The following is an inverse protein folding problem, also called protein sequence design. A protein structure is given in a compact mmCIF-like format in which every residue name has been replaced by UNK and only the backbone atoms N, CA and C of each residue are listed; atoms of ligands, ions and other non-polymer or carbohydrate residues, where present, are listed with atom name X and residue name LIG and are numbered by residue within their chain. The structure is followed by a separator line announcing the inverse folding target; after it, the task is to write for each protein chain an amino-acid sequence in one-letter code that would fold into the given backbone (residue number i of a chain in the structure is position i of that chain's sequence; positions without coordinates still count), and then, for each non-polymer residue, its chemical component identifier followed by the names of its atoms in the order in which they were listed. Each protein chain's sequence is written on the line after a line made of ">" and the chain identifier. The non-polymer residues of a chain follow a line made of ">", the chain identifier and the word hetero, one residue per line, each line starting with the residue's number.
data_IF_918505349865
#
_entry.id   IF_918505349865
#
_cell.length_a   1.000
_cell.length_b   1.000
_cell.length_c   1.000
_cell.angle_alpha   90.00
_cell.angle_beta   90.00
_cell.angle_gamma   90.00
#
_symmetry.space_group_name_H-M   'P 1'
#
loop_
_entity.id
_entity.type
_entity.pdbx_description
1 polymer ?
#
# COMPACT_ATOMS: atom_id res chain seq x y z
N UNK A 1 16.80 -24.39 138.03
CA UNK A 1 15.99 -24.15 136.76
C UNK A 1 15.66 -22.86 135.51
N UNK A 2 16.25 -23.76 135.09
CA UNK A 2 15.84 -23.13 133.28
C UNK A 2 15.34 -23.96 132.32
N UNK A 3 14.08 -24.27 132.36
CA UNK A 3 13.84 -25.52 131.01
C UNK A 3 14.16 -24.67 129.83
N UNK A 4 14.86 -24.78 128.92
CA UNK A 4 14.75 -24.36 127.83
C UNK A 4 13.56 -25.79 127.05
N UNK A 5 12.81 -25.04 126.03
CA UNK A 5 12.01 -25.38 125.63
C UNK A 5 12.19 -26.43 124.30
N UNK A 6 12.59 -27.70 123.94
CA UNK A 6 12.25 -28.61 122.94
C UNK A 6 12.07 -28.21 121.79
N UNK A 7 12.68 -27.84 120.80
CA UNK A 7 12.61 -26.92 119.63
C UNK A 7 11.47 -28.58 118.47
N UNK A 8 9.92 -27.89 118.60
CA UNK A 8 9.32 -28.21 118.24
C UNK A 8 9.34 -29.03 116.76
N UNK A 9 10.07 -30.15 116.52
CA UNK A 9 9.99 -31.18 115.16
C UNK A 9 8.84 -31.81 115.12
N UNK A 10 7.96 -30.96 113.91
CA UNK A 10 7.02 -31.46 113.47
C UNK A 10 7.83 -33.02 112.70
N UNK A 11 6.98 -33.66 113.07
CA UNK A 11 6.83 -34.96 112.83
C UNK A 11 5.41 -35.00 111.63
N UNK A 12 5.08 -34.67 110.49
CA UNK A 12 4.53 -34.84 109.61
C UNK A 12 4.96 -36.20 109.32
N UNK A 13 3.97 -37.76 109.50
CA UNK A 13 4.60 -38.70 109.29
C UNK A 13 4.69 -39.49 108.26
N UNK A 14 4.50 -38.54 106.98
CA UNK A 14 4.79 -38.88 105.72
C UNK A 14 5.23 -38.01 104.53
N UNK A 15 5.69 -36.58 105.24
CA UNK A 15 5.73 -35.61 104.53
C UNK A 15 7.51 -35.57 103.46
N UNK A 16 7.34 -36.06 102.65
CA UNK A 16 8.67 -35.43 102.31
C UNK A 16 9.17 -34.59 101.71
N UNK A 17 10.08 -33.70 101.81
CA UNK A 17 9.87 -32.02 101.56
C UNK A 17 9.63 -31.76 100.59
N UNK A 18 8.81 -31.12 99.79
CA UNK A 18 8.74 -30.61 98.52
C UNK A 18 9.19 -29.56 97.88
N UNK A 19 10.40 -29.32 97.44
CA UNK A 19 10.85 -28.14 96.36
C UNK A 19 10.60 -27.47 95.33
N UNK A 20 9.90 -26.11 95.29
CA UNK A 20 9.72 -26.03 94.14
C UNK A 20 10.32 -26.17 93.13
N UNK A 21 10.52 -25.75 91.80
CA UNK A 21 10.93 -26.34 90.65
C UNK A 21 10.86 -25.02 89.95
N UNK A 22 12.29 -24.50 89.24
CA UNK A 22 12.32 -23.06 88.73
C UNK A 22 13.11 -23.35 87.34
N UNK A 23 13.69 -22.51 86.78
CA UNK A 23 13.86 -22.54 85.14
C UNK A 23 15.25 -22.83 85.37
N UNK A 24 15.60 -22.26 86.83
CA UNK A 24 17.64 -22.31 87.17
C UNK A 24 17.56 -23.16 88.76
N UNK A 25 17.01 -24.01 88.75
CA UNK A 25 16.82 -24.66 90.17
C UNK A 25 18.71 -25.52 90.57
N UNK A 26 19.04 -26.46 91.46
CA UNK A 26 19.73 -27.07 92.26
C UNK A 26 19.83 -28.54 91.29
N UNK A 27 20.61 -29.11 91.01
CA UNK A 27 19.84 -30.53 90.53
C UNK A 27 18.87 -31.85 91.58
N UNK A 28 18.40 -31.84 91.52
CA UNK A 28 17.31 -33.01 92.01
C UNK A 28 17.88 -34.16 92.79
N UNK A 29 18.81 -34.53 92.19
CA UNK A 29 19.78 -35.45 92.42
C UNK A 29 20.77 -35.64 93.09
N UNK A 30 21.42 -33.94 93.48
CA UNK A 30 21.91 -33.72 94.40
C UNK A 30 21.68 -33.37 95.70
N UNK A 31 20.49 -32.85 95.54
CA UNK A 31 19.44 -32.47 96.83
C UNK A 31 18.83 -33.79 97.78
N UNK A 32 18.53 -34.48 96.68
CA UNK A 32 17.29 -35.98 97.03
C UNK A 32 18.71 -36.07 98.75
N UNK A 33 20.47 -36.37 97.90
CA UNK A 33 21.59 -37.29 98.41
C UNK A 33 21.84 -36.63 99.65
N UNK A 34 22.12 -35.31 99.24
CA UNK A 34 22.40 -34.14 100.15
C UNK A 34 21.24 -33.83 101.65
N UNK A 35 20.13 -33.68 101.59
CA UNK A 35 19.39 -34.40 102.57
C UNK A 35 19.21 -35.79 103.31
N UNK A 36 19.90 -37.11 102.30
CA UNK A 36 19.72 -38.35 103.49
C UNK A 36 20.79 -38.37 104.06
N UNK A 37 21.70 -37.23 103.57
CA UNK A 37 22.81 -37.45 104.52
C UNK A 37 22.93 -36.38 105.43
N UNK A 38 22.27 -35.48 105.48
CA UNK A 38 21.52 -34.70 106.65
C UNK A 38 20.84 -35.72 107.61
N UNK A 39 20.10 -36.18 107.47
CA UNK A 39 18.66 -36.62 108.11
C UNK A 39 19.50 -37.95 108.85
N UNK A 40 20.81 -38.78 108.00
CA UNK A 40 21.58 -39.38 108.57
C UNK A 40 22.48 -38.89 109.93
N UNK A 41 22.70 -37.59 109.47
CA UNK A 41 23.97 -37.03 110.56
C UNK A 41 22.52 -36.44 112.00
N UNK A 42 21.51 -35.87 111.33
CA UNK A 42 20.89 -35.88 112.65
C UNK A 42 20.16 -37.09 113.78
N UNK A 43 20.04 -38.20 112.74
CA UNK A 43 20.30 -39.83 113.61
C UNK A 43 21.35 -40.12 114.33
N UNK A 44 22.66 -39.32 113.71
CA UNK A 44 23.88 -40.09 114.71
C UNK A 44 23.79 -38.64 116.22
N UNK A 45 23.48 -37.63 115.42
CA UNK A 45 23.42 -36.88 116.53
C UNK A 45 22.26 -37.02 117.64
N UNK A 46 21.46 -37.29 117.69
CA UNK A 46 20.53 -37.51 118.62
C UNK A 46 20.38 -38.98 119.03
N UNK A 47 21.30 -39.72 118.26
CA UNK A 47 21.79 -41.40 119.06
C UNK A 47 22.95 -41.01 120.32
N UNK A 48 23.64 -40.41 120.05
CA UNK A 48 24.65 -39.61 120.31
C UNK A 48 24.34 -38.64 121.90
N UNK A 49 23.39 -37.88 121.73
CA UNK A 49 22.29 -37.07 122.95
C UNK A 49 22.05 -38.25 123.89
N UNK A 50 21.73 -38.89 123.27
CA UNK A 50 20.36 -39.57 124.10
C UNK A 50 21.64 -40.96 125.00
N UNK A 51 22.42 -41.30 124.26
CA UNK A 51 23.96 -42.00 125.23
C UNK A 51 24.63 -41.30 126.59
N UNK A 52 24.59 -39.81 126.05
CA UNK A 52 25.35 -38.51 126.96
C UNK A 52 24.29 -38.59 128.16
N UNK A 53 22.96 -38.27 127.92
CA UNK A 53 21.67 -38.29 129.25
C UNK A 53 21.96 -39.37 129.64
N UNK A 54 21.66 -40.77 129.26
CA UNK A 54 21.99 -41.98 130.08
C UNK A 54 23.14 -41.59 131.04
N UNK A 55 24.25 -41.71 130.50
CA UNK A 55 25.29 -41.98 131.28
C UNK A 55 25.46 -40.61 132.22
N UNK A 56 24.78 -39.33 132.15
CA UNK A 56 24.46 -38.27 133.26
C UNK A 56 23.92 -38.66 134.19
N UNK A 57 22.72 -39.93 134.18
CA UNK A 57 21.60 -40.12 135.02
C UNK A 57 22.45 -41.32 135.75
N UNK A 58 23.38 -42.09 135.31
CA UNK A 58 24.08 -42.92 136.09
C UNK A 58 25.04 -42.24 136.91
N UNK A 59 25.83 -41.82 136.58
CA UNK A 59 26.55 -40.58 137.35
C UNK A 59 25.66 -39.83 138.33
N UNK A 60 24.75 -39.42 138.39
CA UNK A 60 23.81 -38.77 139.52
C UNK A 60 23.82 -40.04 140.83
N UNK A 61 22.90 -41.23 140.27
CA UNK A 61 23.18 -41.82 140.95
C UNK A 61 24.53 -42.59 141.67
N UNK A 62 25.24 -42.50 141.10
CA UNK A 62 26.32 -43.08 142.05
C UNK A 62 27.26 -41.99 143.00
N UNK A 63 26.92 -41.02 142.85
CA UNK A 63 26.81 -39.88 143.54
C UNK A 63 25.93 -39.71 144.99
N UNK A 64 25.04 -40.21 144.68
CA UNK A 64 24.07 -40.33 145.80
C UNK A 64 24.60 -41.39 146.75
N UNK A 65 24.30 -42.57 145.98
CA UNK A 65 25.51 -43.98 147.12
C UNK A 65 26.53 -43.23 148.00
N UNK A 66 27.47 -43.04 147.51
CA UNK A 66 28.97 -42.21 147.98
C UNK A 66 28.59 -41.47 149.20
N UNK A 67 27.75 -40.10 148.95
CA UNK A 67 27.29 -39.51 150.21
C UNK A 67 26.64 -40.31 151.49
N UNK A 68 25.56 -41.39 151.40
CA UNK A 68 25.33 -42.75 152.18
C UNK A 68 26.32 -42.97 152.87
N UNK A 69 27.42 -43.59 152.08
CA UNK A 69 28.40 -44.39 152.74
C UNK A 69 29.59 -43.54 153.86
N UNK A 70 29.72 -42.49 153.26
CA UNK A 70 30.43 -41.35 153.99
C UNK A 70 29.57 -41.27 155.48
N UNK A 71 28.35 -40.51 155.63
CA UNK A 71 27.68 -40.38 156.67
C UNK A 71 27.53 -42.02 157.81
N UNK A 72 27.65 -43.30 157.27
CA UNK A 72 27.87 -44.48 158.49
C UNK A 72 28.68 -44.45 158.96
N UNK A 73 30.21 -44.24 158.02
CA UNK A 73 31.78 -43.98 158.11
C UNK A 73 31.98 -43.26 159.48
N UNK A 74 31.26 -42.01 159.70
CA UNK A 74 31.24 -41.14 160.83
C UNK A 74 30.87 -41.07 162.20
N UNK A 75 30.41 -42.48 162.10
CA UNK A 75 29.64 -42.83 163.61
C UNK A 75 30.06 -43.66 164.31
N UNK A 76 31.51 -44.24 164.55
CA UNK A 76 32.38 -45.35 165.36
C UNK A 76 33.44 -44.58 165.97
N UNK A 77 33.44 -44.60 167.27
CA UNK A 77 34.46 -44.57 168.03
C UNK A 77 34.93 -46.10 168.20
N UNK A 78 36.46 -46.05 169.08
CA UNK A 78 37.08 -47.26 169.36
C UNK A 78 37.72 -47.03 170.85
N UNK A 79 37.74 -48.49 171.52
CA UNK A 79 38.49 -48.60 172.73
C UNK A 79 39.84 -49.85 172.56
N UNK A 80 40.03 -49.78 173.94
CA UNK A 80 41.97 -49.39 174.06
C UNK A 80 42.69 -50.88 175.46
N UNK A 81 43.71 -51.56 175.00
CA UNK A 81 44.22 -52.39 176.10
C UNK A 81 43.92 -53.48 176.34
N UNK A 82 45.30 -54.00 177.28
CA UNK A 82 45.27 -55.35 177.90
C UNK A 82 46.61 -55.00 178.97
N UNK A 83 46.45 -55.50 180.24
CA UNK A 83 47.22 -55.42 181.08
C UNK A 83 48.46 -56.11 181.56
N UNK A 84 48.99 -56.36 182.15
CA UNK A 84 50.57 -56.97 182.56
C UNK A 84 50.34 -58.00 183.92
N UNK A 85 50.68 -59.36 183.83
CA UNK A 85 50.49 -60.42 184.90
C UNK A 85 52.10 -60.13 185.83
N UNK A 86 52.18 -60.06 187.12
CA UNK A 86 53.24 -60.14 188.09
C UNK A 86 53.05 -61.04 189.23
N UNK A 87 53.99 -61.31 189.78
CA UNK A 87 53.75 -62.30 191.02
C UNK A 87 52.83 -64.00 190.66
N UNK A 88 53.22 -64.73 190.23
CA UNK A 88 53.74 -66.42 190.03
C UNK A 88 54.69 -66.89 190.34
N UNK A 89 54.62 -67.74 191.27
CA UNK A 89 56.04 -68.23 191.58
C UNK A 89 56.65 -69.58 190.52
N UNK A 90 57.77 -69.91 191.12
CA UNK A 90 59.17 -71.13 190.09
C UNK A 90 58.53 -71.93 189.25
N UNK A 91 57.34 -72.00 189.93
CA UNK A 91 56.59 -73.34 188.84
C UNK A 91 56.39 -72.47 187.52
N UNK A 92 55.72 -71.58 187.41
CA UNK A 92 55.25 -70.55 186.82
C UNK A 92 56.36 -70.09 185.97
N UNK A 93 57.28 -69.30 186.46
CA UNK A 93 58.33 -69.49 185.89
C UNK A 93 59.42 -70.23 184.95
N UNK A 94 59.19 -71.35 185.46
CA UNK A 94 59.46 -72.77 184.45
C UNK A 94 59.04 -72.97 183.11
N UNK A 95 57.61 -72.99 183.77
CA UNK A 95 56.19 -73.03 182.32
C UNK A 95 56.30 -71.95 181.34
N UNK A 96 57.32 -70.45 181.89
CA UNK A 96 57.55 -69.44 181.05
C UNK A 96 58.18 -69.87 180.44
N UNK A 97 59.32 -69.98 180.95
CA UNK A 97 60.90 -70.44 180.26
C UNK A 97 60.81 -71.74 178.88
N UNK A 98 59.52 -72.35 179.36
CA UNK A 98 59.32 -73.57 178.38
C UNK A 98 58.62 -72.91 177.29
N UNK A 99 57.29 -72.19 177.53
CA UNK A 99 56.69 -71.59 176.84
C UNK A 99 57.05 -70.20 175.92
N UNK A 100 58.44 -69.76 176.59
CA UNK A 100 59.27 -68.74 176.01
C UNK A 100 60.14 -69.46 174.61
N UNK A 101 60.73 -70.65 175.60
CA UNK A 101 61.60 -71.53 174.16
C UNK A 101 60.20 -72.27 172.64
N UNK A 102 59.14 -72.42 173.60
CA UNK A 102 58.22 -73.02 172.60
C UNK A 102 57.56 -71.61 171.32
N UNK A 103 57.62 -70.65 172.13
CA UNK A 103 56.94 -69.51 171.84
C UNK A 103 58.23 -69.24 170.43
N UNK A 104 59.65 -69.20 170.92
CA UNK A 104 60.81 -69.32 170.16
C UNK A 104 60.79 -69.89 169.01
N UNK A 105 60.55 -71.20 168.96
CA UNK A 105 60.31 -72.45 168.05
C UNK A 105 58.80 -72.13 166.80
N UNK A 106 57.86 -71.54 167.63
CA UNK A 106 56.78 -70.89 166.64
C UNK A 106 57.26 -69.69 165.71
N UNK A 107 57.99 -68.94 166.80
CA UNK A 107 58.41 -67.80 165.98
C UNK A 107 59.45 -68.17 164.90
N UNK A 108 60.35 -68.76 164.78
CA UNK A 108 61.57 -69.33 164.40
C UNK A 108 60.30 -69.97 162.57
N UNK A 109 59.66 -71.21 162.71
CA UNK A 109 58.96 -71.94 162.23
C UNK A 109 58.16 -70.84 161.41
N UNK A 110 57.28 -70.20 162.09
CA UNK A 110 56.95 -68.73 161.21
C UNK A 110 57.15 -67.75 160.40
N UNK A 111 58.72 -67.60 161.10
CA UNK A 111 59.17 -67.05 159.96
C UNK A 111 59.85 -67.02 159.20
N UNK A 112 60.34 -68.71 158.94
CA UNK A 112 60.63 -69.60 158.06
C UNK A 112 59.39 -69.53 156.74
N UNK A 113 58.04 -69.92 157.39
CA UNK A 113 56.99 -70.60 156.11
C UNK A 113 56.94 -69.19 156.09
N UNK A 114 56.93 -68.01 156.58
CA UNK A 114 56.70 -66.69 155.74
C UNK A 114 57.73 -66.27 154.83
N UNK A 115 59.21 -66.55 155.05
CA UNK A 115 60.08 -66.59 153.73
C UNK A 115 59.70 -67.49 152.97
N UNK A 116 59.08 -68.72 153.41
CA UNK A 116 59.09 -69.69 152.11
C UNK A 116 57.84 -69.03 151.46
N UNK A 117 56.69 -68.60 151.87
CA UNK A 117 55.89 -68.48 151.11
C UNK A 117 55.68 -66.91 150.43
N UNK A 118 56.50 -66.38 151.05
CA UNK A 118 57.29 -64.36 150.46
C UNK A 118 58.33 -65.06 149.11
N UNK A 119 59.36 -66.02 149.21
CA UNK A 119 59.83 -66.17 148.19
C UNK A 119 59.17 -67.10 147.05
N UNK A 120 57.93 -67.59 147.58
CA UNK A 120 56.49 -68.27 146.42
C UNK A 120 55.83 -67.24 145.63
N UNK A 121 55.89 -66.33 146.55
CA UNK A 121 54.87 -65.03 145.96
C UNK A 121 55.52 -64.25 145.02
N UNK A 122 57.12 -64.13 145.58
CA UNK A 122 57.97 -63.50 144.46
C UNK A 122 58.24 -63.80 143.60
N UNK A 123 58.63 -65.45 143.35
CA UNK A 123 58.51 -65.96 142.26
C UNK A 123 57.84 -66.00 141.49
N UNK A 124 56.26 -66.24 141.84
CA UNK A 124 55.19 -65.97 140.87
C UNK A 124 54.82 -64.48 140.41
N UNK A 125 55.19 -63.38 140.99
CA UNK A 125 54.78 -62.12 140.62
C UNK A 125 56.06 -61.62 139.51
N UNK A 126 57.07 -62.46 139.29
CA UNK A 126 58.34 -62.70 138.76
C UNK A 126 57.95 -63.27 137.35
N UNK A 127 57.91 -64.64 137.71
CA UNK A 127 57.05 -65.40 136.24
C UNK A 127 55.84 -64.75 135.90
N UNK A 128 54.69 -64.03 136.69
CA UNK A 128 53.53 -63.54 135.75
C UNK A 128 53.94 -62.34 135.07
N UNK A 129 55.19 -61.55 135.75
CA UNK A 129 55.33 -60.38 134.81
C UNK A 129 56.36 -60.40 133.75
N UNK A 130 57.34 -61.91 133.48
CA UNK A 130 58.05 -62.24 132.20
C UNK A 130 57.09 -62.87 131.51
N UNK A 131 55.79 -63.46 131.88
CA UNK A 131 54.93 -64.08 130.59
C UNK A 131 54.11 -62.52 130.43
N UNK A 132 53.59 -61.91 131.30
CA UNK A 132 53.42 -60.18 130.84
C UNK A 132 54.07 -59.45 129.54
N UNK A 133 55.41 -59.43 129.92
CA UNK A 133 56.94 -58.66 129.02
C UNK A 133 56.61 -59.53 127.71
N UNK A 134 56.74 -60.42 128.10
CA UNK A 134 56.33 -61.97 126.49
C UNK A 134 55.14 -61.67 125.82
N UNK A 135 54.31 -61.67 126.34
CA UNK A 135 52.65 -61.44 125.25
C UNK A 135 52.46 -60.14 125.14
N UNK A 136 53.40 -58.60 125.77
CA UNK A 136 53.51 -57.56 124.86
C UNK A 136 54.12 -57.90 123.94
N UNK A 137 55.51 -58.25 124.31
CA UNK A 137 56.37 -58.67 122.75
C UNK A 137 56.16 -58.81 121.51
N UNK A 138 55.57 -60.22 121.96
CA UNK A 138 55.19 -60.90 120.68
C UNK A 138 53.70 -60.10 120.16
N UNK A 139 52.26 -59.33 121.17
CA UNK A 139 51.73 -58.28 120.16
C UNK A 139 52.41 -57.02 119.72
N UNK A 140 53.38 -56.60 120.41
CA UNK A 140 54.21 -55.83 119.08
C UNK A 140 54.49 -56.05 118.23
N UNK A 141 55.36 -57.47 118.20
CA UNK A 141 55.69 -57.62 116.93
C UNK A 141 54.93 -58.66 116.05
N UNK A 142 53.12 -59.04 116.46
CA UNK A 142 52.47 -59.31 115.45
C UNK A 142 51.97 -57.85 114.83
N UNK A 143 51.88 -56.95 115.93
CA UNK A 143 51.07 -55.61 115.36
C UNK A 143 52.13 -54.72 114.17
N UNK A 144 53.15 -55.11 114.86
CA UNK A 144 54.34 -54.14 113.93
C UNK A 144 54.36 -54.94 112.22
N UNK A 145 54.42 -56.37 112.29
CA UNK A 145 54.26 -57.40 110.90
C UNK A 145 53.27 -56.89 110.32
N UNK A 146 51.83 -57.11 111.25
CA UNK A 146 50.57 -56.51 110.66
C UNK A 146 50.68 -55.21 109.61
N UNK A 147 51.28 -54.07 110.30
CA UNK A 147 51.66 -52.81 109.49
C UNK A 147 52.15 -52.76 107.94
N UNK A 148 53.34 -53.39 108.59
CA UNK A 148 54.54 -53.64 107.48
C UNK A 148 53.40 -54.66 106.65
N UNK A 149 52.69 -55.61 106.31
CA UNK A 149 52.04 -56.32 105.88
C UNK A 149 50.95 -55.30 104.96
N UNK A 150 50.20 -54.50 105.84
CA UNK A 150 49.65 -53.20 105.33
C UNK A 150 50.22 -52.25 104.12
N UNK A 151 51.57 -51.81 104.68
CA UNK A 151 51.95 -50.71 104.03
C UNK A 151 52.60 -51.39 102.51
N UNK A 152 52.84 -52.58 102.41
CA UNK A 152 53.18 -53.17 101.25
C UNK A 152 52.18 -53.59 100.36
N UNK A 153 50.74 -54.46 101.02
CA UNK A 153 49.77 -54.28 100.29
C UNK A 153 49.11 -52.93 99.40
N UNK A 154 49.44 -51.66 100.50
CA UNK A 154 49.24 -50.39 99.64
C UNK A 154 49.96 -50.46 98.86
N UNK A 155 51.22 -50.28 98.95
CA UNK A 155 52.39 -50.35 98.07
C UNK A 155 52.27 -50.64 96.65
N UNK A 156 52.04 -52.28 96.86
CA UNK A 156 51.53 -52.93 95.85
C UNK A 156 50.19 -52.37 94.86
N UNK A 157 49.35 -52.05 95.64
CA UNK A 157 47.89 -51.88 94.97
C UNK A 157 47.84 -50.10 94.47
N UNK A 158 49.23 -49.55 95.22
CA UNK A 158 49.16 -48.01 94.89
C UNK A 158 50.54 -48.23 93.40
N UNK A 159 51.42 -48.69 93.38
CA UNK A 159 52.01 -48.92 91.99
C UNK A 159 51.43 -49.83 91.10
N UNK A 160 50.64 -50.85 91.26
CA UNK A 160 49.88 -51.54 90.07
C UNK A 160 48.40 -50.22 89.47
N UNK A 161 47.93 -49.05 90.27
CA UNK A 161 47.57 -48.02 90.22
C UNK A 161 48.19 -46.91 89.10
N UNK A 162 49.61 -46.67 89.47
CA UNK A 162 50.46 -46.18 88.83
C UNK A 162 50.62 -46.47 87.19
N UNK A 163 51.12 -47.55 87.61
CA UNK A 163 50.97 -48.37 86.24
C UNK A 163 50.23 -48.58 85.33
N UNK A 164 49.11 -48.90 85.95
CA UNK A 164 47.45 -48.67 85.35
C UNK A 164 47.29 -47.29 84.41
N UNK A 165 47.59 -46.22 84.99
CA UNK A 165 47.17 -44.72 85.02
C UNK A 165 48.44 -44.36 83.64
N UNK A 166 49.89 -44.83 83.78
CA UNK A 166 50.58 -44.90 82.52
C UNK A 166 50.31 -45.42 81.45
N UNK A 167 49.92 -47.01 81.81
CA UNK A 167 49.51 -47.54 80.03
C UNK A 167 48.14 -46.79 79.55
N UNK A 168 47.19 -46.23 80.23
CA UNK A 168 45.99 -45.33 80.07
C UNK A 168 46.46 -44.07 79.07
N UNK A 169 47.42 -43.67 80.34
CA UNK A 169 48.10 -42.09 79.52
C UNK A 169 48.76 -42.60 77.96
N UNK A 170 49.52 -43.78 78.19
CA UNK A 170 50.48 -44.06 76.82
C UNK A 170 49.30 -44.32 75.65
N UNK A 171 48.23 -45.15 75.88
CA UNK A 171 47.14 -45.37 75.17
C UNK A 171 46.49 -44.02 74.30
N UNK A 172 46.07 -43.19 75.72
CA UNK A 172 45.25 -41.97 75.26
C UNK A 172 46.45 -41.38 73.81
N UNK A 173 47.95 -41.31 74.57
CA UNK A 173 48.91 -40.52 73.47
C UNK A 173 48.63 -40.86 72.00
N UNK A 174 48.77 -42.62 72.33
CA UNK A 174 48.65 -43.32 70.73
C UNK A 174 47.48 -42.57 70.15
N UNK A 175 46.25 -42.82 70.47
CA UNK A 175 44.92 -42.78 70.00
C UNK A 175 44.99 -41.10 69.55
N UNK A 176 45.46 -40.19 70.72
CA UNK A 176 45.70 -38.79 70.05
C UNK A 176 46.75 -38.68 68.64
N UNK A 177 47.83 -39.24 68.35
CA UNK A 177 48.44 -38.96 67.65
C UNK A 177 48.17 -39.91 66.38
N UNK A 178 47.64 -41.18 66.26
CA UNK A 178 46.98 -41.63 65.43
C UNK A 178 46.14 -40.92 64.70
N UNK A 179 44.48 -40.19 66.20
CA UNK A 179 43.59 -39.73 65.53
C UNK A 179 44.18 -38.45 64.39
N UNK A 180 45.26 -37.44 65.17
CA UNK A 180 45.92 -36.42 64.04
C UNK A 180 46.82 -36.66 63.19
N UNK A 181 47.22 -37.64 63.05
CA UNK A 181 47.73 -38.43 61.58
C UNK A 181 46.59 -38.70 60.98
N UNK A 182 45.33 -39.21 61.34
CA UNK A 182 44.24 -39.39 60.30
C UNK A 182 43.51 -38.22 60.00
N UNK A 183 43.91 -37.41 60.55
CA UNK A 183 43.01 -35.85 60.51
C UNK A 183 43.63 -35.16 59.52
N UNK A 184 45.20 -34.91 59.41
CA UNK A 184 45.91 -35.04 58.39
C UNK A 184 45.87 -35.27 57.36
N UNK A 185 46.20 -36.43 56.87
CA UNK A 185 45.78 -37.38 56.07
C UNK A 185 44.57 -37.13 55.32
N UNK A 186 43.46 -37.00 55.96
CA UNK A 186 41.94 -36.50 55.63
C UNK A 186 42.10 -35.16 54.59
N UNK A 187 42.89 -33.75 55.34
CA UNK A 187 43.07 -32.42 55.01
C UNK A 187 43.97 -32.68 53.96
N UNK A 188 44.74 -33.53 53.76
CA UNK A 188 45.57 -33.78 52.40
C UNK A 188 44.80 -34.49 51.31
N UNK A 189 44.03 -35.06 51.54
CA UNK A 189 43.24 -35.71 50.20
C UNK A 189 42.03 -34.84 49.81
N UNK A 190 41.43 -33.89 50.58
CA UNK A 190 40.37 -32.89 50.53
C UNK A 190 41.34 -32.14 50.09
N UNK A 191 42.21 -31.44 50.22
CA UNK A 191 42.80 -30.49 49.35
C UNK A 191 43.33 -30.88 47.98
N UNK A 192 43.91 -32.32 47.81
CA UNK A 192 44.20 -33.16 46.45
C UNK A 192 42.89 -32.82 46.08
N UNK A 193 42.04 -33.39 45.84
CA UNK A 193 40.41 -33.56 45.52
C UNK A 193 40.05 -32.22 45.28
N UNK A 194 40.14 -31.14 45.81
CA UNK A 194 40.03 -29.65 45.55
C UNK A 194 40.57 -29.26 44.62
N UNK A 195 41.91 -29.76 44.75
CA UNK A 195 42.92 -29.42 43.40
C UNK A 195 43.00 -30.50 41.60
N UNK A 196 42.24 -31.26 42.55
CA UNK A 196 42.13 -31.78 40.60
C UNK A 196 41.08 -31.56 40.52
N UNK A 197 39.38 -31.29 41.25
CA UNK A 197 38.44 -31.08 40.38
C UNK A 197 38.71 -29.40 40.23
N UNK A 198 39.28 -28.25 40.90
CA UNK A 198 39.27 -27.27 40.20
C UNK A 198 40.38 -27.31 39.03
N UNK A 199 41.21 -28.20 38.70
CA UNK A 199 41.83 -28.28 37.26
C UNK A 199 40.70 -29.01 36.12
N UNK A 200 40.06 -29.96 36.59
CA UNK A 200 38.74 -30.64 35.91
C UNK A 200 38.72 -29.61 35.13
N UNK A 201 37.69 -28.94 36.39
CA UNK A 201 37.00 -27.61 35.80
C UNK A 201 37.56 -26.65 35.12
N UNK A 202 38.78 -25.91 35.12
CA UNK A 202 39.25 -24.62 34.67
C UNK A 202 39.79 -25.62 33.20
N UNK A 203 40.04 -27.30 33.38
CA UNK A 203 40.16 -27.49 31.73
C UNK A 203 39.07 -27.39 30.91
N UNK A 204 37.81 -28.22 31.47
CA UNK A 204 36.22 -28.16 30.87
C UNK A 204 36.17 -26.41 30.50
N UNK A 205 36.46 -25.60 31.31
CA UNK A 205 36.08 -24.34 31.03
C UNK A 205 36.69 -24.10 29.53
N UNK A 206 38.43 -24.01 29.90
CA UNK A 206 39.23 -23.62 28.86
C UNK A 206 38.49 -24.25 27.50
N UNK A 207 37.94 -25.91 27.53
CA UNK A 207 37.93 -26.37 25.72
C UNK A 207 36.29 -25.79 25.57
N UNK A 208 35.59 -25.54 26.38
CA UNK A 208 34.40 -24.73 26.30
C UNK A 208 34.81 -23.41 25.65
N UNK A 209 35.38 -22.51 26.51
CA UNK A 209 35.87 -21.39 25.94
C UNK A 209 36.14 -21.69 24.37
N UNK A 210 37.31 -22.14 24.07
CA UNK A 210 37.83 -22.73 22.75
C UNK A 210 37.18 -23.27 21.64
N UNK A 211 36.33 -24.03 21.97
CA UNK A 211 35.18 -24.60 21.21
C UNK A 211 34.11 -23.16 20.42
N UNK A 212 33.43 -22.54 21.71
CA UNK A 212 32.65 -21.62 21.52
C UNK A 212 32.86 -20.35 20.61
N UNK A 213 34.93 -20.41 20.78
CA UNK A 213 35.59 -19.22 20.20
C UNK A 213 35.65 -19.68 18.84
N UNK A 214 35.86 -21.37 18.31
CA UNK A 214 35.86 -21.71 17.24
C UNK A 214 34.62 -21.68 16.32
N UNK A 215 33.61 -22.15 16.90
CA UNK A 215 32.06 -22.21 16.16
C UNK A 215 32.17 -20.62 16.28
N UNK A 216 32.30 -19.74 16.81
CA UNK A 216 31.80 -18.28 16.35
C UNK A 216 32.59 -17.57 15.29
N UNK A 217 33.81 -18.33 14.81
CA UNK A 217 34.92 -18.21 13.86
C UNK A 217 34.15 -18.86 12.46
N UNK A 218 34.15 -20.09 12.92
CA UNK A 218 33.18 -20.72 12.11
C UNK A 218 31.84 -20.19 11.23
N UNK A 219 31.02 -19.86 11.82
CA UNK A 219 29.77 -19.08 11.34
C UNK A 219 30.53 -17.82 11.25
N UNK A 220 30.86 -17.08 11.39
CA UNK A 220 32.05 -15.54 10.77
C UNK A 220 32.57 -16.07 9.63
N UNK A 221 33.17 -16.95 9.20
CA UNK A 221 33.39 -17.87 7.96
C UNK A 221 32.58 -17.88 7.05
N UNK A 222 31.47 -18.87 7.31
CA UNK A 222 29.98 -19.04 6.38
C UNK A 222 29.41 -17.84 6.48
N UNK A 223 29.46 -16.97 7.24
CA UNK A 223 28.27 -16.10 6.87
C UNK A 223 28.95 -14.86 5.51
N UNK A 224 30.38 -14.58 5.73
CA UNK A 224 30.97 -14.16 4.92
C UNK A 224 30.93 -14.72 3.76
N UNK A 225 31.48 -15.85 3.63
CA UNK A 225 31.34 -16.84 2.36
C UNK A 225 29.96 -16.31 1.83
N UNK A 226 28.72 -16.87 2.40
CA UNK A 226 27.11 -16.79 1.85
C UNK A 226 26.59 -15.02 1.44
N UNK A 227 27.29 -14.41 2.37
CA UNK A 227 27.44 -13.05 1.47
C UNK A 227 28.01 -12.89 0.35
N UNK A 228 29.21 -13.06 0.14
CA UNK A 228 30.28 -13.08 -1.00
C UNK A 228 29.16 -13.86 -2.34
N UNK A 229 28.87 -15.28 -1.68
CA UNK A 229 28.19 -15.59 -2.81
C UNK A 229 26.85 -15.31 -3.14
N UNK A 230 25.91 -14.76 -2.52
CA UNK A 230 24.77 -13.57 -2.75
C UNK A 230 25.15 -12.57 -3.45
N UNK A 231 26.28 -11.93 -2.69
CA UNK A 231 26.53 -10.93 -4.31
C UNK A 231 27.16 -11.02 -5.55
N UNK A 232 27.99 -12.13 -5.97
CA UNK A 232 28.44 -12.56 -6.67
C UNK A 232 27.17 -13.03 -7.79
N UNK A 233 25.91 -13.77 -7.24
CA UNK A 233 24.38 -13.97 -7.47
C UNK A 233 24.19 -13.01 -7.89
N UNK A 234 24.21 -11.60 -7.37
CA UNK A 234 23.76 -9.78 -7.60
C UNK A 234 24.16 -9.09 -8.15
N UNK A 235 25.43 -9.47 -8.65
CA UNK A 235 25.99 -9.37 -9.84
C UNK A 235 26.28 -9.70 -11.32
N UNK A 236 26.16 -10.86 -11.39
CA UNK A 236 25.59 -11.97 -12.35
C UNK A 236 24.33 -11.56 -12.73
N UNK A 237 23.22 -11.42 -12.05
CA UNK A 237 21.45 -11.12 -12.15
C UNK A 237 21.70 -9.67 -12.65
N UNK A 238 22.56 -9.24 -11.97
CA UNK A 238 22.81 -7.47 -12.66
C UNK A 238 23.09 -7.31 -14.43
N UNK A 239 24.38 -8.04 -14.71
CA UNK A 239 24.86 -8.44 -15.60
C UNK A 239 24.03 -9.15 -17.26
N UNK A 240 23.12 -10.03 -16.76
CA UNK A 240 22.49 -10.65 -17.46
C UNK A 240 21.15 -9.90 -17.84
N UNK A 241 20.40 -8.84 -16.47
CA UNK A 241 19.56 -8.19 -16.64
C UNK A 241 19.61 -6.95 -17.58
N UNK A 242 21.15 -6.25 -17.53
CA UNK A 242 21.37 -4.98 -18.08
C UNK A 242 21.91 -5.68 -19.95
N UNK A 243 22.07 -7.06 -19.92
CA UNK A 243 22.23 -7.33 -21.04
C UNK A 243 20.59 -7.86 -22.28
N UNK A 244 19.78 -8.39 -21.30
CA UNK A 244 18.48 -8.48 -21.68
C UNK A 244 17.79 -7.17 -21.67
N UNK A 245 18.16 -6.28 -21.19
CA UNK A 245 17.79 -4.78 -21.68
C UNK A 245 18.39 -4.09 -22.71
N UNK A 246 19.91 -4.85 -23.00
CA UNK A 246 20.11 -4.31 -24.09
C UNK A 246 20.11 -5.05 -25.37
N UNK A 247 20.06 -6.36 -25.34
CA UNK A 247 19.29 -6.99 -26.65
C UNK A 247 17.89 -6.92 -27.05
N UNK A 248 17.03 -6.28 -25.85
CA UNK A 248 15.68 -5.65 -25.80
C UNK A 248 15.81 -4.54 -27.05
N UNK A 249 16.40 -4.00 -26.32
CA UNK A 249 16.66 -2.13 -27.02
C UNK A 249 16.97 -2.42 -28.40
N UNK A 250 18.38 -3.10 -29.25
CA UNK A 250 18.67 -3.35 -29.87
C UNK A 250 17.63 -3.96 -31.20
N UNK A 251 16.49 -5.23 -30.20
CA UNK A 251 15.18 -5.70 -31.10
C UNK A 251 14.47 -4.24 -31.43
N UNK A 252 14.11 -3.16 -30.57
CA UNK A 252 13.28 -2.40 -30.69
C UNK A 252 14.49 -1.21 -31.70
N UNK A 253 15.09 -1.36 -31.43
CA UNK A 253 15.96 -0.23 -32.48
C UNK A 253 15.66 -0.82 -34.39
N UNK A 254 16.12 -1.93 -34.25
CA UNK A 254 15.88 -3.02 -35.58
C UNK A 254 14.70 -2.40 -36.17
N UNK A 255 13.72 -2.88 -35.41
CA UNK A 255 11.90 -2.96 -35.45
C UNK A 255 11.48 -1.45 -36.16
N UNK A 256 12.21 -0.75 -35.35
CA UNK A 256 12.29 1.02 -35.58
C UNK A 256 12.61 0.66 -37.19
N UNK A 257 13.80 0.98 -36.96
CA UNK A 257 14.80 0.67 -38.81
C UNK A 257 14.20 0.03 -39.68
N UNK A 258 13.32 -0.62 -39.77
CA UNK A 258 12.86 -1.45 -40.51
C UNK A 258 11.62 -0.91 -40.48
N UNK A 259 10.67 -0.38 -39.88
CA UNK A 259 9.41 0.41 -40.07
C UNK A 259 9.56 1.61 -40.70
N UNK A 260 10.80 2.52 -40.55
CA UNK A 260 11.21 3.69 -41.19
C UNK A 260 11.67 2.96 -42.56
N UNK A 261 12.28 2.28 -42.64
CA UNK A 261 13.01 1.64 -44.27
C UNK A 261 11.56 1.39 -44.98
N UNK A 262 10.71 0.64 -44.29
CA UNK A 262 9.57 0.23 -45.10
C UNK A 262 8.46 1.94 -45.11
N UNK A 263 8.35 2.80 -44.12
CA UNK A 263 7.49 3.85 -44.99
C UNK A 263 8.11 4.82 -45.17
N UNK A 264 9.89 4.46 -45.52
CA UNK A 264 10.60 5.73 -47.13
C UNK A 264 10.35 5.01 -48.14
N UNK A 265 10.34 3.77 -48.31
CA UNK A 265 9.90 2.77 -49.68
C UNK A 265 8.26 3.36 -50.13
N UNK A 266 7.30 3.08 -48.82
CA UNK A 266 6.23 3.02 -49.07
C UNK A 266 5.84 4.73 -49.61
N UNK A 267 6.87 6.19 -49.17
CA UNK A 267 6.48 7.12 -49.50
C UNK A 267 7.24 7.73 -50.82
N UNK A 268 8.20 6.81 -51.29
CA UNK A 268 8.96 6.50 -52.34
C UNK A 268 8.00 6.21 -53.50
N UNK A 269 7.23 4.92 -52.97
CA UNK A 269 6.58 4.51 -54.20
C UNK A 269 5.42 5.32 -54.60
N UNK A 270 5.02 6.13 -53.51
CA UNK A 270 3.48 7.37 -53.57
C UNK A 270 4.12 8.26 -54.17
N UNK A 271 5.53 8.56 -54.36
CA UNK A 271 5.85 9.70 -55.23
C UNK A 271 5.60 9.37 -56.47
N UNK A 272 6.39 8.18 -56.72
CA UNK A 272 6.46 7.79 -58.18
C UNK A 272 5.37 7.47 -58.53
N UNK A 273 4.10 7.08 -57.78
CA UNK A 273 2.66 6.60 -58.52
C UNK A 273 2.38 8.19 -58.40
N UNK A 274 2.45 9.05 -57.87
CA UNK A 274 2.18 10.83 -57.86
C UNK A 274 2.93 11.45 -59.07
N UNK A 275 4.22 11.03 -59.47
CA UNK A 275 4.98 11.70 -61.12
C UNK A 275 4.69 10.60 -61.96
N UNK A 276 4.20 9.49 -62.06
CA UNK A 276 3.29 8.52 -63.29
C UNK A 276 2.46 9.20 -63.68
N UNK A 277 1.40 9.71 -62.43
CA UNK A 277 -0.23 10.09 -62.59
C UNK A 277 -0.33 11.85 -63.21
N UNK A 278 1.12 12.57 -62.61
CA UNK A 278 1.48 13.94 -63.15
C UNK A 278 1.35 13.77 -64.64
N UNK A 279 2.85 13.08 -64.90
CA UNK A 279 3.03 12.38 -66.31
C UNK A 279 2.32 11.95 -67.10
N UNK A 280 1.39 11.59 -66.81
CA UNK A 280 -0.49 11.06 -67.59
C UNK A 280 -1.27 12.42 -67.70
N UNK A 281 -1.29 12.94 -66.67
CA UNK A 281 -2.07 14.48 -66.91
C UNK A 281 -1.71 15.01 -67.19
N UNK A 282 -0.27 15.51 -67.59
CA UNK A 282 0.34 16.47 -68.48
C UNK A 282 0.19 15.84 -70.20
N UNK A 283 0.70 14.44 -70.16
CA UNK A 283 0.34 13.97 -71.88
C UNK A 283 -1.66 14.21 -72.11
N UNK A 284 -2.45 13.58 -71.16
CA UNK A 284 -3.41 13.95 -71.28
C UNK A 284 -4.43 15.19 -71.95
N UNK A 285 -3.56 16.23 -70.98
CA UNK A 285 -3.32 17.56 -71.01
C UNK A 285 -2.78 18.68 -72.44
N UNK A 286 -1.40 17.67 -72.76
CA UNK A 286 -0.95 18.44 -74.05
C UNK A 286 -2.11 17.90 -75.65
N UNK A 287 -2.26 15.76 -74.84
CA UNK A 287 -3.34 15.64 -75.91
C UNK A 287 -4.56 16.66 -76.43
N UNK A 288 -5.83 16.85 -75.45
CA UNK A 288 -6.85 17.72 -75.69
C UNK A 288 -6.22 19.10 -76.16
N UNK A 289 -4.90 19.49 -75.76
CA UNK A 289 -4.18 21.24 -76.59
C UNK A 289 -4.17 21.00 -77.48
N UNK A 290 -3.56 19.47 -78.25
CA UNK A 290 -3.47 19.42 -79.81
C UNK A 290 -4.78 19.15 -80.39
N UNK A 291 -6.09 18.89 -79.87
CA UNK A 291 -6.90 18.40 -80.36
C UNK A 291 -7.97 19.75 -80.26
N UNK A 292 -7.72 20.53 -78.82
CA UNK A 292 -8.70 21.98 -78.94
C UNK A 292 -7.70 22.70 -79.88
N UNK A 293 -6.84 22.84 -80.32
CA UNK A 293 -5.61 23.29 -81.50
C UNK A 293 -6.41 23.03 -83.18
N UNK A 294 -6.73 21.97 -83.52
CA UNK A 294 -6.92 21.26 -84.79
C UNK A 294 -8.48 21.54 -84.63
N UNK A 295 -9.39 21.50 -83.47
CA UNK A 295 -10.31 21.98 -83.81
C UNK A 295 -10.99 23.11 -84.07
N UNK A 296 -9.94 23.91 -83.74
CA UNK A 296 -9.76 25.38 -83.70
C UNK A 296 -9.02 26.05 -85.03
N UNK A 297 -8.16 24.72 -85.85
CA UNK A 297 -7.87 24.99 -87.01
C UNK A 297 -8.51 24.80 -88.34
N UNK A 298 -9.02 23.74 -87.50
CA UNK A 298 -10.23 23.14 -88.97
C UNK A 298 -11.39 24.53 -88.91
N UNK A 299 -11.84 25.22 -87.36
CA UNK A 299 -12.98 25.85 -87.66
C UNK A 299 -12.36 27.05 -88.62
N UNK A 300 -10.82 27.60 -88.14
CA UNK A 300 -10.61 28.87 -89.24
C UNK A 300 -10.47 28.53 -90.41
N UNK A 301 -10.17 27.15 -90.88
CA UNK A 301 -10.71 26.59 -92.14
C UNK A 301 -11.55 26.91 -92.70
N UNK A 302 -12.99 26.37 -92.00
CA UNK A 302 -14.25 26.54 -92.38
C UNK A 302 -14.74 28.16 -92.24
N UNK A 303 -14.23 28.59 -91.18
CA UNK A 303 -14.15 30.64 -91.38
C UNK A 303 -13.75 30.70 -92.82
N UNK A 304 -13.03 30.61 -93.00
CA UNK A 304 -11.95 31.24 -94.05
C UNK A 304 -12.30 30.68 -95.45
N UNK A 305 -13.01 29.50 -95.80
CA UNK A 305 -13.83 28.82 -96.87
C UNK A 305 -15.37 29.88 -96.67
N UNK A 306 -15.47 30.01 -95.78
CA UNK A 306 -17.02 30.67 -95.45
C UNK A 306 -16.46 32.66 -95.87
N UNK A 307 -15.65 32.78 -95.30
CA UNK A 307 -15.06 34.16 -96.17
C UNK A 307 -14.96 34.74 -97.58
N UNK A 308 -14.20 33.07 -98.58
CA UNK A 308 -14.01 33.53 -99.62
C UNK A 308 -15.44 33.02 -100.56
N UNK A 309 -16.34 32.44 -100.03
CA UNK A 309 -17.87 32.21 -100.67
C UNK A 309 -18.33 33.49 -100.28
N UNK A 310 -18.61 34.12 -99.42
CA UNK A 310 -19.36 35.31 -99.13
C UNK A 310 -18.02 36.61 -99.76
N UNK A 311 -16.98 36.26 -100.10
CA UNK A 311 -16.54 37.45 -101.06
C UNK A 311 -16.72 37.69 -102.60
N UNK A 312 -17.11 36.03 -102.90
CA UNK A 312 -17.46 35.74 -104.61
C UNK A 312 -18.72 36.25 -104.55
N UNK A 313 -19.67 36.28 -103.60
CA UNK A 313 -21.11 36.52 -103.64
C UNK A 313 -21.26 38.11 -103.66
N UNK A 314 -20.36 38.75 -102.84
CA UNK A 314 -20.58 40.62 -103.09
C UNK A 314 -20.00 40.64 -103.91
N UNK A 315 -19.07 40.00 -104.43
CA UNK A 315 -18.42 40.35 -106.03
C UNK A 315 -19.30 40.20 -107.21
N UNK A 316 -19.92 38.99 -107.26
CA UNK A 316 -21.47 39.03 -108.04
C UNK A 316 -22.51 40.05 -107.77
N UNK A 317 -23.11 40.19 -106.78
CA UNK A 317 -24.14 41.30 -106.58
C UNK A 317 -23.51 43.05 -107.09
N UNK A 318 -22.31 43.29 -106.75
CA UNK A 318 -21.80 44.19 -107.03
C UNK A 318 -21.53 44.89 -108.47
N UNK A 319 -21.36 43.41 -109.66
CA UNK A 319 -21.30 43.05 -111.08
C UNK A 319 -23.04 43.11 -111.41
N UNK A 320 -23.80 42.81 -110.67
CA UNK A 320 -25.13 43.02 -111.00
C UNK A 320 -25.64 44.01 -111.06
N UNK A 321 -25.44 44.95 -109.97
CA UNK A 321 -26.05 46.25 -109.35
C UNK A 321 -25.45 47.37 -110.96
N UNK A 322 -23.96 47.36 -110.59
CA UNK A 322 -23.33 48.17 -112.01
C UNK A 322 -24.03 47.70 -113.46
N UNK A 323 -24.50 46.76 -113.82
CA UNK A 323 -25.33 46.39 -114.88
C UNK A 323 -27.21 46.88 -115.08
N UNK A 324 -27.38 47.03 -113.92
CA UNK A 324 -28.59 47.44 -113.17
C UNK A 324 -28.81 49.09 -113.49
N UNK A 325 -27.14 49.50 -112.94
CA UNK A 325 -27.00 51.54 -113.32
C UNK A 325 -26.80 51.38 -114.83
N UNK A 326 -26.55 50.59 -115.76
CA UNK A 326 -26.43 50.92 -116.83
C UNK A 326 -27.64 50.94 -117.69
N UNK A 327 -28.51 50.24 -117.55
CA UNK A 327 -29.71 50.11 -117.85
C UNK A 327 -30.55 51.07 -117.45
N UNK A 328 -30.53 51.64 -116.10
CA UNK A 328 -31.29 52.79 -115.86
C UNK A 328 -30.61 53.86 -116.47
N UNK A 329 -29.24 54.18 -116.96
CA UNK A 329 -28.85 55.12 -117.21
C UNK A 329 -29.47 55.51 -119.05
N UNK A 330 -29.12 54.01 -119.34
CA UNK A 330 -29.59 53.91 -120.65
C UNK A 330 -31.08 54.69 -120.77
N UNK A 331 -32.24 53.80 -119.76
CA UNK A 331 -33.63 54.36 -119.87
C UNK A 331 -33.76 55.97 -119.24
N UNK A 332 -32.78 56.44 -118.74
CA UNK A 332 -33.04 57.96 -118.41
C UNK A 332 -33.03 58.75 -119.93
N UNK A 333 -31.53 58.23 -120.52
CA UNK A 333 -31.70 59.11 -121.66
C UNK A 333 -32.34 59.13 -122.88
N UNK A 334 -33.36 57.73 -122.93
CA UNK A 334 -33.88 57.64 -123.95
C UNK A 334 -35.51 58.53 -123.62
N UNK A 335 -35.56 58.39 -122.36
CA UNK A 335 -37.24 59.21 -121.69
C UNK A 335 -36.80 60.74 -121.64
N UNK A 336 -35.71 61.28 -121.76
CA UNK A 336 -34.70 62.81 -122.05
C UNK A 336 -35.45 63.30 -123.40
N UNK A 337 -34.77 62.53 -124.86
CA UNK A 337 -34.98 62.50 -125.94
C UNK A 337 -36.48 62.63 -126.34
N UNK A 338 -37.02 61.55 -126.09
CA UNK A 338 -38.45 61.66 -126.44
C UNK A 338 -39.47 63.06 -125.93
N UNK A 339 -38.96 63.67 -125.12
CA UNK A 339 -39.63 64.70 -124.47
C UNK A 339 -39.18 65.96 -125.40
N UNK A 340 -37.69 66.33 -125.85
CA UNK A 340 -37.28 67.27 -126.27
C UNK A 340 -38.07 66.69 -128.26
N UNK A 341 -38.50 65.79 -127.97
CA UNK A 341 -39.50 65.50 -129.52
C UNK A 341 -40.68 65.95 -129.50
N UNK A 342 -41.55 65.20 -128.54
CA UNK A 342 -42.80 66.38 -128.08
C UNK A 342 -42.69 67.60 -128.22
N UNK A 343 -42.00 68.04 -127.73
CA UNK A 343 -41.73 69.52 -127.50
C UNK A 343 -41.80 70.09 -129.09
N UNK A 344 -40.93 69.59 -129.75
CA UNK A 344 -40.93 69.91 -130.91
C UNK A 344 -41.97 69.85 -131.78
N UNK A 345 -43.22 68.92 -131.50
CA UNK A 345 -44.26 68.79 -132.56
C UNK A 345 -45.12 69.70 -131.97
N UNK A 346 -45.26 70.09 -130.84
CA UNK A 346 -46.23 70.91 -129.91
C UNK A 346 -46.16 72.11 -130.40
N UNK A 347 -44.88 73.03 -130.71
CA UNK A 347 -44.52 74.45 -131.18
C UNK A 347 -45.21 74.24 -133.06
N UNK A 348 -44.75 72.85 -133.77
CA UNK A 348 -45.40 72.27 -135.19
C UNK A 348 -46.87 72.62 -135.24
N UNK A 349 -47.49 72.13 -134.33
CA UNK A 349 -49.11 71.80 -134.06
C UNK A 349 -49.51 73.61 -134.20
N UNK A 350 -49.26 74.14 -133.15
CA UNK A 350 -49.68 75.53 -132.76
C UNK A 350 -49.36 76.42 -134.01
N UNK A 351 -48.29 76.52 -134.88
CA UNK A 351 -48.21 77.57 -135.95
C UNK A 351 -48.88 76.78 -137.02
N UNK A 352 -49.30 75.69 -137.47
CA UNK A 352 -50.53 75.26 -138.60
C UNK A 352 -51.91 75.39 -137.99
N UNK A 353 -52.00 75.32 -136.42
CA UNK A 353 -53.44 76.20 -136.01
C UNK A 353 -53.63 77.51 -136.47
N UNK A 354 -52.51 78.44 -136.15
CA UNK A 354 -52.72 79.72 -136.46
C UNK A 354 -53.13 80.31 -138.14
N UNK A 355 -52.19 79.95 -138.97
CA UNK A 355 -52.24 79.63 -140.37
C UNK A 355 -53.82 79.18 -140.67
N UNK A 356 -54.48 77.97 -140.27
CA UNK A 356 -55.80 77.67 -140.60
C UNK A 356 -57.18 78.70 -140.14
N UNK A 357 -56.71 79.69 -139.36
CA UNK A 357 -57.18 80.58 -138.57
C UNK A 357 -57.44 81.92 -139.42
N UNK A 358 -56.35 82.43 -140.33
CA UNK A 358 -56.12 82.99 -141.07
C UNK A 358 -56.41 83.02 -142.28
N UNK A 359 -56.34 82.17 -142.85
CA UNK A 359 -56.92 81.56 -144.65
C UNK A 359 -58.45 81.53 -144.02
N UNK A 360 -59.06 80.92 -142.88
CA UNK A 360 -60.30 81.19 -142.77
C UNK A 360 -61.33 82.57 -142.58
N UNK A 361 -60.70 83.19 -142.07
CA UNK A 361 -61.26 84.91 -142.40
C UNK A 361 -60.79 85.28 -143.96
N UNK A 362 -59.49 85.24 -144.30
CA UNK A 362 -59.73 85.21 -145.35
C UNK A 362 -61.30 84.60 -146.93
N UNK A 363 -60.90 83.22 -146.54
CA UNK A 363 -62.56 82.73 -147.14
C UNK A 363 -63.52 83.48 -147.02
N UNK A 364 -63.71 83.88 -145.40
CA UNK A 364 -65.15 84.34 -145.48
C UNK A 364 -65.81 85.47 -146.05
N UNK A 365 -64.63 86.22 -146.10
CA UNK A 365 -64.63 87.77 -147.08
C UNK A 365 -65.10 87.49 -148.39
N UNK A 366 -64.64 86.59 -148.66
CA UNK A 366 -64.36 86.38 -149.89
C UNK A 366 -65.76 85.54 -150.62
N UNK A 367 -66.45 84.48 -149.76
CA UNK A 367 -67.68 84.09 -149.91
C UNK A 367 -69.00 84.89 -149.92
N UNK A 368 -68.90 86.52 -148.81
CA UNK A 368 -69.48 87.07 -148.55
C UNK A 368 -69.67 87.93 -149.78
N UNK A 369 -68.64 88.07 -150.59
CA UNK A 369 -68.40 88.86 -151.88
C UNK A 369 -68.99 88.14 -153.39
N UNK A 370 -68.97 86.72 -153.21
CA UNK A 370 -69.16 85.70 -153.83
C UNK A 370 -71.21 86.04 -153.68
N UNK A 371 -71.59 85.85 -152.62
CA UNK A 371 -72.66 86.21 -152.28
C UNK A 371 -73.85 87.02 -152.98
N UNK A 372 -72.83 88.64 -153.02
CA UNK A 372 -73.65 89.74 -153.31
C UNK A 372 -73.96 89.53 -154.90
N UNK A 373 -72.55 88.78 -155.76
CA UNK A 373 -72.53 89.08 -157.04
C UNK A 373 -73.53 87.70 -157.63
N UNK A 374 -73.55 86.98 -156.81
CA UNK A 374 -74.85 85.87 -156.87
C UNK A 374 -76.50 86.32 -157.17
N UNK A 375 -76.64 87.20 -155.87
CA UNK A 375 -77.38 87.82 -155.47
C UNK A 375 -78.12 89.27 -156.73
N UNK A 376 -77.59 89.24 -157.22
CA UNK A 376 -77.28 90.09 -158.38
C UNK A 376 -78.23 89.66 -159.53
N UNK A 377 -77.31 88.24 -159.62
CA UNK A 377 -77.63 87.56 -161.60
C UNK A 377 -78.72 86.68 -161.46
N UNK A 378 -79.25 86.24 -160.02
CA UNK A 378 -80.47 85.45 -159.49
C UNK A 378 -81.89 86.21 -159.92
N UNK A 379 -81.67 87.37 -159.77
CA UNK A 379 -82.71 88.54 -160.44
C UNK A 379 -82.94 88.47 -161.75
N UNK A 380 -81.68 88.41 -162.68
CA UNK A 380 -81.46 88.70 -164.19
C UNK A 380 -82.08 87.41 -164.45
N UNK A 381 -81.89 85.94 -164.16
CA UNK A 381 -81.91 84.29 -164.36
C UNK A 381 -83.45 84.35 -164.26
N UNK A 382 -84.32 85.16 -163.17
CA UNK A 382 -85.87 84.73 -163.32
C UNK A 382 -86.18 85.11 -164.33
N UNK A 383 -86.36 86.55 -164.92
CA UNK A 383 -86.70 86.97 -165.90
C UNK A 383 -86.55 86.03 -167.77
N UNK A 384 -85.93 85.48 -167.23
CA UNK A 384 -85.20 84.28 -168.55
C UNK A 384 -86.24 83.26 -168.57
N UNK A 385 -86.34 82.44 -167.20
CA UNK A 385 -87.24 81.28 -167.00
C UNK A 385 -88.82 81.05 -167.21
N UNK A 386 -89.43 82.50 -166.96
CA UNK A 386 -90.31 82.96 -167.10
C UNK A 386 -90.75 82.92 -168.76
N UNK A 387 -89.85 83.19 -169.34
CA UNK A 387 -90.08 83.13 -171.09
C UNK A 387 -89.98 81.50 -171.56
N UNK A 388 -88.98 80.71 -171.00
CA UNK A 388 -89.30 79.21 -171.23
C UNK A 388 -89.62 78.61 -170.85
N UNK A 389 -90.57 78.58 -169.43
CA UNK A 389 -91.75 77.88 -169.37
C UNK A 389 -93.20 77.87 -170.30
N UNK A 390 -92.93 78.97 -171.31
CA UNK A 390 -93.88 79.48 -172.09
C UNK A 390 -93.79 78.64 -173.12
N UNK A 391 -92.60 77.78 -173.43
CA UNK A 391 -91.73 77.11 -174.62
C UNK A 391 -92.17 75.69 -174.69
N UNK A 392 -92.27 74.73 -173.62
CA UNK A 392 -92.10 73.56 -173.56
C UNK A 392 -93.12 72.40 -173.00
N UNK A 393 -94.19 72.41 -172.85
CA UNK A 393 -94.90 71.18 -172.64
C UNK A 393 -96.23 71.00 -173.48
N UNK A 394 -96.48 71.88 -174.16
CA UNK A 394 -96.63 72.53 -175.76
C UNK A 394 -95.04 71.58 -176.41
N UNK A 395 -94.43 70.52 -176.76
CA UNK A 395 -92.87 69.79 -176.66
C UNK A 395 -92.84 68.76 -175.95
N UNK A 396 -94.36 67.92 -175.77
CA UNK A 396 -94.92 66.48 -175.54
C UNK A 396 -95.69 66.06 -175.95
N UNK A 397 -96.50 66.60 -177.29
CA UNK A 397 -97.61 66.41 -177.97
C UNK A 397 -97.64 65.95 -179.54
N UNK A 398 -96.95 66.57 -180.24
CA UNK A 398 -96.50 65.77 -181.78
C UNK A 398 -95.33 65.38 -182.09
N UNK A 399 -95.09 64.10 -182.00
CA UNK A 399 -93.71 63.01 -182.38
C UNK A 399 -93.25 62.93 -181.43
N UNK A 400 -92.80 61.60 -180.88
CA UNK A 400 -92.02 60.40 -181.88
C UNK A 400 -93.02 59.04 -181.85
N UNK A 401 -94.30 59.42 -181.52
CA UNK A 401 -95.24 57.87 -181.69
C UNK A 401 -94.78 57.18 -183.57
N UNK A 402 -94.05 58.37 -184.36
CA UNK A 402 -93.14 57.56 -185.39
C UNK A 402 -92.22 56.69 -185.26
N UNK A 403 -91.58 56.32 -183.85
CA UNK A 403 -90.67 55.34 -183.80
C UNK A 403 -91.54 53.58 -183.69
N UNK A 404 -92.28 53.51 -183.98
CA UNK A 404 -91.70 51.92 -185.31
C UNK A 404 -91.32 50.88 -184.44
N UNK A 405 -92.42 50.07 -184.01
CA UNK A 405 -93.76 49.46 -184.69
C UNK A 405 -92.85 48.31 -185.71
N UNK A 406 -91.65 48.16 -186.15
CA UNK A 406 -91.01 46.98 -186.99
C UNK A 406 -90.17 45.69 -186.16
N UNK A 407 -89.67 45.97 -184.62
CA UNK A 407 -89.52 44.33 -183.99
C UNK A 407 -90.42 43.86 -183.07
N UNK A 408 -91.95 43.61 -183.72
CA UNK A 408 -93.30 43.50 -183.18
C UNK A 408 -93.14 42.24 -182.45
N UNK A 409 -94.06 41.76 -181.36
CA UNK A 409 -95.23 41.23 -181.47
C UNK A 409 -94.06 39.10 -181.25
N UNK A 410 -93.84 39.21 -179.92
CA UNK A 410 -93.61 37.81 -179.45
C UNK A 410 -93.19 37.83 -177.80
N UNK A 411 -93.94 38.53 -176.67
CA UNK A 411 -95.24 39.18 -177.02
C UNK A 411 -95.56 39.70 -175.62
N UNK A 412 -96.02 40.88 -175.05
CA UNK A 412 -96.04 42.04 -175.68
C UNK A 412 -95.97 43.25 -175.22
N UNK A 413 -96.70 44.74 -175.43
CA UNK A 413 -96.47 45.49 -175.93
C UNK A 413 -97.79 46.07 -174.93
N UNK A 414 -98.30 47.51 -175.55
CA UNK A 414 -97.48 48.53 -176.55
C UNK A 414 -97.88 50.13 -176.21
N UNK A 415 -97.43 50.98 -176.33
CA UNK A 415 -97.31 51.82 -178.04
C UNK A 415 -98.03 53.38 -176.72
N UNK A 416 -98.27 54.61 -177.15
CA UNK A 416 -97.23 55.51 -177.69
C UNK A 416 -96.81 56.60 -177.25
N UNK A 417 -96.06 57.66 -178.11
CA UNK A 417 -95.53 58.75 -177.71
C UNK A 417 -96.00 60.07 -177.84
N UNK A 418 -95.30 61.63 -178.16
CA UNK A 418 -95.42 62.82 -178.88
C UNK A 418 -94.16 64.11 -178.54
N UNK A 419 -94.48 65.18 -179.20
CA UNK A 419 -93.75 66.61 -179.00
C UNK A 419 -94.39 68.14 -179.45
N UNK A 420 -94.39 69.22 -180.27
CA UNK A 420 -93.78 70.96 -180.26
C UNK A 420 -95.38 71.38 -180.04
N UNK A 421 -95.40 72.95 -179.44
CA UNK A 421 -94.63 74.09 -179.16
C UNK A 421 -95.83 75.39 -178.57
N UNK A 422 -95.39 75.82 -177.53
CA UNK A 422 -95.58 77.61 -177.08
C UNK A 422 -96.78 78.23 -177.27
N UNK A 423 -96.69 78.62 -175.60
CA UNK A 423 -97.03 79.74 -174.97
C UNK A 423 -97.51 79.58 -173.33
N UNK A 424 -97.71 80.80 -172.39
CA UNK A 424 -97.65 82.13 -172.15
C UNK A 424 -98.04 82.88 -170.67
N UNK A 425 -96.97 83.53 -169.97
CA UNK A 425 -96.51 84.10 -168.91
C UNK A 425 -97.55 84.12 -167.47
N UNK A 426 -97.78 84.81 -166.13
CA UNK A 426 -96.91 85.36 -165.14
C UNK A 426 -96.88 84.72 -163.73
N UNK A 427 -96.51 84.95 -162.49
CA UNK A 427 -96.66 85.56 -161.45
C UNK A 427 -95.92 84.47 -160.04
N UNK A 428 -96.32 84.77 -158.91
CA UNK A 428 -95.48 84.68 -157.84
C UNK A 428 -95.47 83.95 -156.72
N UNK A 429 -94.63 83.21 -156.12
CA UNK A 429 -94.85 83.07 -154.57
C UNK A 429 -94.36 81.63 -153.52
N UNK A 430 -93.82 81.92 -152.09
CA UNK A 430 -93.95 81.11 -151.36
C UNK A 430 -92.45 79.75 -151.49
N UNK A 431 -92.76 79.04 -149.77
CA UNK A 431 -92.64 79.04 -148.39
C UNK A 431 -91.44 78.49 -147.93
N UNK A 432 -91.31 78.19 -146.35
CA UNK A 432 -90.31 77.76 -145.68
C UNK A 432 -90.54 76.51 -144.89
N UNK A 433 -89.38 76.45 -143.40
CA UNK A 433 -89.51 75.52 -142.55
C UNK A 433 -88.07 74.54 -142.55
N UNK A 434 -87.93 73.68 -141.03
CA UNK A 434 -87.77 73.62 -139.81
C UNK A 434 -87.22 72.42 -139.03
N UNK A 435 -87.01 72.22 -137.77
CA UNK A 435 -86.56 72.98 -136.69
C UNK A 435 -85.84 72.08 -135.81
N UNK A 436 -85.19 72.01 -134.66
CA UNK A 436 -84.58 71.58 -133.57
C UNK A 436 -82.76 71.66 -133.07
N UNK A 437 -82.61 71.25 -131.77
CA UNK A 437 -82.98 70.60 -130.75
C UNK A 437 -82.21 70.82 -129.31
N UNK A 438 -82.34 70.52 -128.22
CA UNK A 438 -81.84 70.93 -127.23
C UNK A 438 -81.97 69.99 -126.02
N UNK A 439 -81.26 70.28 -124.37
CA UNK A 439 -80.20 70.56 -124.12
C UNK A 439 -79.49 69.83 -123.68
N UNK A 440 -77.82 70.27 -122.37
CA UNK A 440 -77.92 71.03 -121.51
C UNK A 440 -78.62 70.98 -120.05
N UNK A 441 -78.15 71.16 -118.28
CA UNK A 441 -77.32 72.11 -118.14
C UNK A 441 -76.26 71.35 -117.63
N UNK A 442 -74.74 71.79 -117.31
CA UNK A 442 -74.10 72.54 -116.50
C UNK A 442 -74.24 72.51 -115.13
N UNK A 443 -73.32 72.89 -114.40
CA UNK A 443 -72.86 74.39 -113.74
C UNK A 443 -71.46 74.38 -113.49
N UNK A 444 -70.29 74.77 -113.75
CA UNK A 444 -69.57 75.56 -113.49
C UNK A 444 -69.24 76.04 -111.96
N UNK A 445 -68.38 76.51 -111.78
CA UNK A 445 -66.71 77.50 -112.70
C UNK A 445 -65.94 76.97 -112.27
N UNK A 446 -65.00 76.99 -113.33
CA UNK A 446 -63.39 76.56 -113.64
C UNK A 446 -62.99 77.77 -114.96
N UNK A 447 -62.00 78.15 -114.58
CA UNK A 447 -61.34 79.24 -115.50
C UNK A 447 -60.30 78.68 -116.34
#
# INVERSE_FOLDING_TARGET
>A
MSTGEPFAVRNEPNGRPSFEQTLRGYDKRQVDRYVEQVEAGAASLSAERDRAQFQLRNHTLQFQQLQAELTELRQRPAQVDRASFRDLGPVVDQILALAEKQAGLIAETATQRAGELQGEAERVLLEAREHAAQTLHDLEAELSARRAEQEKAYEERRSAAEAQLADIQELVEQLRVDGEAAHEHAQQEAKRINELTAQQVEQARVAAEALTKAARTQIQQEVQAARAQSQQELTQWRVNVEREINERRAAAEQELAEHRAAAERDVAGQLTAAEEKIATLIAEAQQYSTEVRKRADEQATVHQEQLTAVQQEVGGQRQALNQLHAELDGAQQQLARVRQEGAAVEHQVNQLQQHLGEIRQELAVETSRLEEARRSADSVEQHAKDVRARVQREAKRVADLAAAAVMAAAAGGGETAEYPTVRSRPEAGRPAGATGQQPAPEVAASA
#
